data_IF_324530223425
#
_entry.id   IF_324530223425
#
_cell.length_a   1.000
_cell.length_b   1.000
_cell.length_c   1.000
_cell.angle_alpha   90.00
_cell.angle_beta   90.00
_cell.angle_gamma   90.00
#
_symmetry.space_group_name_H-M   'P 1'
#
loop_
_entity.id
_entity.type
_entity.pdbx_description
1 polymer ?
#
# COMPACT_ATOMS: atom_id res chain seq x y z
N UNK A 1 -4.86 18.33 -17.32
CA UNK A 1 -4.69 19.00 -16.40
C UNK A 1 -4.01 19.36 -15.39
N UNK A 2 -3.18 20.45 -15.44
CA UNK A 2 -1.85 20.69 -14.22
C UNK A 2 -2.44 20.12 -12.73
N UNK A 3 -1.28 19.94 -12.32
CA UNK A 3 -1.55 19.43 -10.88
C UNK A 3 -1.24 20.51 -10.05
N UNK A 4 -1.90 20.54 -9.25
CA UNK A 4 -2.21 21.77 -8.07
C UNK A 4 -0.58 21.68 -7.02
N UNK A 5 -0.61 22.93 -7.02
CA UNK A 5 0.96 22.38 -5.21
C UNK A 5 0.22 23.09 -4.75
N UNK A 6 0.70 23.23 -3.40
CA UNK A 6 0.66 23.22 -2.15
C UNK A 6 1.83 24.15 -1.29
N UNK A 7 1.66 25.18 -0.36
CA UNK A 7 2.30 25.74 0.38
C UNK A 7 2.17 24.99 1.26
N UNK A 8 3.77 24.37 1.77
CA UNK A 8 3.78 23.46 3.00
C UNK A 8 4.48 24.29 4.05
N UNK A 9 4.26 24.47 4.87
CA UNK A 9 5.49 24.63 6.41
C UNK A 9 6.72 24.15 5.92
N UNK A 10 7.72 24.80 6.07
CA UNK A 10 9.11 23.92 6.75
C UNK A 10 9.09 22.78 7.59
N UNK A 11 7.96 23.32 8.71
CA UNK A 11 8.70 22.66 9.57
C UNK A 11 7.36 21.34 10.17
N UNK A 12 6.62 21.42 8.69
CA UNK A 12 5.82 20.41 8.57
C UNK A 12 6.50 19.11 8.01
N UNK A 13 7.08 19.40 6.49
CA UNK A 13 8.06 18.90 6.26
C UNK A 13 9.27 18.03 7.29
N UNK A 14 10.21 19.02 7.82
CA UNK A 14 10.80 18.51 8.98
C UNK A 14 10.40 17.26 9.74
N UNK A 15 8.91 17.54 10.35
CA UNK A 15 8.79 16.89 11.06
C UNK A 15 8.66 15.46 10.85
N UNK A 16 8.33 15.16 9.24
CA UNK A 16 7.90 14.32 8.93
C UNK A 16 9.22 13.21 8.04
N UNK A 17 10.05 13.59 8.06
CA UNK A 17 11.57 13.40 7.01
C UNK A 17 12.46 13.48 7.81
N UNK A 18 12.97 13.97 8.91
CA UNK A 18 14.08 14.21 9.71
C UNK A 18 14.80 12.95 10.51
N UNK A 19 13.67 12.31 11.05
CA UNK A 19 13.83 10.82 11.96
C UNK A 19 14.16 9.90 10.93
N UNK A 20 14.03 10.15 9.52
CA UNK A 20 14.16 8.45 9.23
C UNK A 20 15.51 9.44 8.07
N UNK A 21 15.89 10.29 7.80
CA UNK A 21 16.97 10.94 6.87
C UNK A 21 17.76 11.76 7.38
N UNK A 22 17.88 12.57 8.28
CA UNK A 22 19.15 12.88 9.26
C UNK A 22 19.62 11.68 9.55
N UNK A 23 20.68 10.78 8.76
CA UNK A 23 21.70 10.00 10.10
C UNK A 23 23.09 10.43 8.68
N UNK A 24 23.86 10.50 9.94
CA UNK A 24 25.36 10.18 9.66
C UNK A 24 26.26 8.99 9.47
N UNK A 25 25.49 8.17 10.14
CA UNK A 25 25.87 6.90 10.25
C UNK A 25 25.37 6.22 8.91
N UNK A 26 26.73 5.19 8.35
CA UNK A 26 26.67 4.64 7.09
C UNK A 26 26.23 3.39 7.02
N UNK A 27 26.17 2.77 8.28
CA UNK A 27 25.62 1.45 8.34
C UNK A 27 24.29 1.07 7.79
N UNK A 28 24.35 -0.56 7.13
CA UNK A 28 22.76 -0.57 6.16
C UNK A 28 22.32 -0.94 6.95
N UNK A 29 22.11 -0.83 8.53
CA UNK A 29 20.95 -1.12 9.57
C UNK A 29 19.49 -1.85 9.12
N UNK A 30 19.19 -1.10 8.07
CA UNK A 30 17.70 -1.79 7.41
C UNK A 30 17.73 -2.44 6.07
N UNK A 31 18.43 -3.39 6.19
CA UNK A 31 18.51 -3.92 4.77
C UNK A 31 18.30 -5.87 5.24
N UNK A 32 16.60 -5.56 5.80
CA UNK A 32 16.51 -7.09 5.71
C UNK A 32 16.19 -7.63 5.29
N UNK A 33 16.58 -9.11 5.75
CA UNK A 33 16.84 -10.19 4.11
C UNK A 33 17.09 -9.95 3.03
N UNK A 34 17.86 -9.15 2.98
CA UNK A 34 19.20 -8.63 1.79
C UNK A 34 17.71 -7.87 0.84
N UNK A 35 17.06 -6.97 1.17
CA UNK A 35 16.01 -6.86 0.28
C UNK A 35 16.96 -5.28 -0.62
N UNK A 36 17.48 -4.85 -0.37
CA UNK A 36 18.82 -4.18 -1.30
C UNK A 36 19.91 -4.30 -1.03
N UNK A 37 20.93 -4.31 -2.32
CA UNK A 37 22.53 -4.69 -2.23
C UNK A 37 22.92 -3.81 -1.69
N UNK A 38 24.31 -4.28 -1.48
CA UNK A 38 25.26 -4.31 -0.18
C UNK A 38 25.89 -2.90 -0.36
N UNK A 39 25.68 -1.80 -1.75
CA UNK A 39 26.19 -0.27 -1.45
C UNK A 39 24.94 -0.21 -1.89
N UNK A 40 23.29 -0.32 -1.29
CA UNK A 40 22.21 0.66 -2.06
C UNK A 40 22.26 1.73 -0.69
N UNK A 41 22.03 3.15 -0.31
CA UNK A 41 21.67 3.77 0.17
C UNK A 41 20.28 3.86 1.01
N UNK A 42 19.11 3.07 0.36
CA UNK A 42 18.47 2.81 0.84
C UNK A 42 17.99 1.77 2.22
N UNK A 43 18.78 0.87 2.19
CA UNK A 43 19.47 -0.23 3.17
C UNK A 43 19.66 0.97 4.87
N UNK A 44 20.26 1.86 4.82
CA UNK A 44 20.64 2.77 5.79
C UNK A 44 19.54 3.74 6.18
N UNK A 45 18.28 3.90 5.41
CA UNK A 45 17.44 4.38 5.92
C UNK A 45 16.06 3.82 6.67
N UNK A 46 16.01 4.28 7.46
CA UNK A 46 14.64 3.49 8.52
C UNK A 46 13.59 3.72 7.87
N UNK A 47 12.31 3.22 7.68
CA UNK A 47 11.50 2.97 6.99
C UNK A 47 11.10 3.92 5.47
N UNK A 48 12.05 3.68 4.40
CA UNK A 48 12.26 3.90 3.53
C UNK A 48 10.98 4.08 2.30
N UNK A 49 10.24 3.39 2.75
CA UNK A 49 8.56 3.45 2.50
C UNK A 49 8.13 4.29 2.34
N UNK A 50 8.10 5.31 3.29
CA UNK A 50 7.26 6.31 3.51
C UNK A 50 7.34 7.13 2.96
N UNK A 51 8.30 7.18 2.07
CA UNK A 51 8.53 8.24 0.63
C UNK A 51 8.11 8.04 -0.38
N UNK A 52 7.53 8.71 -1.37
CA UNK A 52 6.94 10.12 -1.00
C UNK A 52 5.59 10.05 -0.21
N UNK A 53 5.96 11.15 0.95
CA UNK A 53 4.47 11.44 2.14
C UNK A 53 3.25 11.54 1.19
N UNK A 54 2.35 10.51 1.67
CA UNK A 54 0.79 10.50 1.30
C UNK A 54 0.01 10.50 2.51
N UNK A 55 -0.54 11.81 2.53
CA UNK A 55 -1.81 12.12 3.59
C UNK A 55 -2.57 12.58 3.12
N UNK A 56 -3.70 13.03 3.64
CA UNK A 56 -5.45 13.40 3.13
C UNK A 56 -5.19 14.91 3.22
N UNK A 57 -5.90 15.50 1.72
CA UNK A 57 -5.53 16.62 2.02
C UNK A 57 -7.29 17.46 2.85
N UNK A 58 -6.98 18.54 3.13
CA UNK A 58 -8.02 19.41 3.37
C UNK A 58 -7.62 20.74 2.78
N UNK A 59 -8.14 20.91 1.75
CA UNK A 59 -8.39 22.54 1.10
C UNK A 59 -9.15 23.23 1.92
N UNK A 60 -8.81 24.55 2.05
CA UNK A 60 -9.78 25.93 2.71
C UNK A 60 -10.65 26.10 1.70
N UNK A 61 -10.53 26.08 0.56
CA UNK A 61 -11.29 27.30 -0.84
C UNK A 61 -12.55 26.54 -1.47
N UNK A 62 -12.89 24.95 -1.04
CA UNK A 62 -13.74 24.61 -2.31
C UNK A 62 -14.07 23.61 -2.07
N UNK A 63 -15.75 23.27 -2.26
CA UNK A 63 -16.49 21.98 -1.98
C UNK A 63 -15.82 20.90 -3.05
N UNK A 64 -14.45 21.00 -3.41
CA UNK A 64 -13.98 20.09 -4.30
C UNK A 64 -13.28 19.29 -3.16
N UNK A 65 -14.21 18.24 -2.62
CA UNK A 65 -13.99 17.77 -2.08
C UNK A 65 -12.42 16.63 -1.33
N UNK A 66 -12.43 17.07 0.34
CA UNK A 66 -11.15 16.23 0.95
C UNK A 66 -11.65 14.62 0.53
N UNK A 67 -12.42 14.24 0.24
CA UNK A 67 -12.55 12.75 -0.01
C UNK A 67 -11.67 12.40 -1.20
N UNK A 68 -11.75 13.14 -2.35
CA UNK A 68 -11.09 12.89 -3.44
C UNK A 68 -9.42 13.07 -3.78
N UNK A 69 -8.71 13.58 -3.00
CA UNK A 69 -7.67 13.95 -3.00
C UNK A 69 -6.86 13.54 -1.88
N UNK A 70 -5.74 13.26 -2.43
CA UNK A 70 -4.42 13.21 -1.24
C UNK A 70 -3.18 14.52 -1.22
N UNK A 71 -2.67 14.83 0.10
CA UNK A 71 -1.17 15.53 -0.71
C UNK A 71 -0.37 14.65 -0.40
N UNK A 72 0.53 14.98 -1.80
CA UNK A 72 1.50 14.03 -2.02
C UNK A 72 2.89 15.13 -1.69
N UNK A 73 3.44 14.50 -0.81
CA UNK A 73 4.99 15.75 -0.34
C UNK A 73 6.41 14.73 -1.05
N UNK A 74 6.78 15.42 -2.63
CA UNK A 74 8.24 14.48 -3.04
C UNK A 74 8.87 15.26 -2.19
N UNK A 75 10.18 14.65 -1.49
CA UNK A 75 11.38 15.32 -0.78
C UNK A 75 12.81 14.78 -1.29
N UNK A 76 13.48 15.73 -1.64
CA UNK A 76 14.94 15.10 -1.89
C UNK A 76 15.51 15.78 -0.83
N UNK A 77 17.12 14.66 -0.68
CA UNK A 77 18.09 15.24 0.46
C UNK A 77 19.38 15.31 0.12
N UNK A 78 19.70 15.63 0.43
CA UNK A 78 21.56 15.68 -0.07
C UNK A 78 22.12 16.24 1.10
N UNK A 79 23.01 15.40 1.57
CA UNK A 79 24.11 15.34 2.36
C UNK A 79 25.51 15.92 2.49
N UNK A 80 25.28 16.74 0.33
CA UNK A 80 26.68 16.70 0.33
C UNK A 80 26.80 18.06 0.58
N UNK A 81 28.07 18.27 1.09
CA UNK A 81 28.25 19.88 1.21
C UNK A 81 28.29 20.74 -0.25
N UNK A 82 28.53 20.35 -1.38
CA UNK A 82 28.11 20.95 -2.30
C UNK A 82 26.31 21.02 -2.89
N UNK A 83 25.33 21.83 -1.97
CA UNK A 83 23.86 21.84 -2.40
C UNK A 83 23.66 21.80 -3.93
N UNK A 84 22.75 21.25 -4.78
CA UNK A 84 22.47 21.01 -5.81
C UNK A 84 21.89 22.54 -6.13
N UNK A 85 21.81 23.23 -7.36
CA UNK A 85 21.51 24.35 -7.84
C UNK A 85 19.85 24.30 -7.94
N UNK A 86 19.15 23.46 -8.87
CA UNK A 86 17.99 22.81 -9.18
C UNK A 86 17.79 21.47 -8.46
N UNK A 87 16.67 21.47 -8.03
CA UNK A 87 15.51 19.85 -7.73
C UNK A 87 14.27 20.24 -8.04
N UNK A 88 13.97 19.55 -8.90
CA UNK A 88 12.71 19.09 -9.66
C UNK A 88 12.51 17.62 -9.53
N UNK A 89 10.95 17.52 -9.94
CA UNK A 89 10.25 16.26 -10.10
C UNK A 89 9.39 15.87 -10.97
N UNK A 90 9.13 15.28 -11.88
CA UNK A 90 8.50 14.59 -12.99
C UNK A 90 7.81 13.52 -12.80
N UNK A 91 6.83 12.99 -13.32
CA UNK A 91 6.21 11.94 -13.27
C UNK A 91 4.67 11.99 -13.50
N UNK A 92 3.83 10.84 -13.86
CA UNK A 92 2.58 10.78 -14.25
C UNK A 92 1.60 11.43 -13.29
N UNK A 93 1.82 11.90 -12.70
CA UNK A 93 0.56 12.84 -11.69
C UNK A 93 0.85 14.35 -12.22
N UNK A 94 1.20 14.36 -13.66
CA UNK A 94 1.19 15.97 -14.28
C UNK A 94 1.70 15.35 -15.60
N UNK A 95 1.55 16.47 -16.47
CA UNK A 95 2.74 15.94 -17.64
C UNK A 95 4.00 15.98 -17.65
N UNK A 96 4.25 14.83 -18.25
CA UNK A 96 5.97 14.25 -17.66
C UNK A 96 6.86 15.06 -18.69
N UNK A 97 6.52 16.00 -19.60
CA UNK A 97 8.19 16.95 -19.88
C UNK A 97 7.74 17.98 -19.00
N UNK A 98 7.21 18.72 -18.10
CA UNK A 98 6.99 19.32 -16.77
C UNK A 98 7.71 18.93 -16.33
N UNK A 99 8.74 20.29 -15.77
CA UNK A 99 9.62 19.58 -14.14
C UNK A 99 8.57 20.66 -12.97
N UNK A 100 8.28 19.98 -12.34
CA UNK A 100 7.89 20.69 -11.25
C UNK A 100 8.75 21.18 -9.62
N UNK A 101 9.47 22.38 -9.76
CA UNK A 101 10.63 22.54 -9.10
C UNK A 101 9.87 22.46 -7.03
N UNK A 102 11.38 22.04 -6.67
CA UNK A 102 11.51 21.72 -5.48
C UNK A 102 12.14 22.72 -4.16
N UNK A 103 11.36 23.71 -3.64
CA UNK A 103 11.78 24.44 -2.43
C UNK A 103 12.88 23.47 -1.74
N UNK A 104 13.79 24.48 -1.16
CA UNK A 104 14.89 24.58 -0.64
C UNK A 104 13.86 24.51 0.90
N UNK A 105 14.39 23.65 1.88
CA UNK A 105 13.69 23.38 3.32
C UNK A 105 14.70 24.29 4.33
N UNK A 106 13.82 24.78 4.91
CA UNK A 106 14.96 26.01 5.97
C UNK A 106 14.42 25.78 7.16
N UNK A 107 15.35 25.52 8.27
CA UNK A 107 14.98 25.56 9.93
C UNK A 107 15.84 26.64 10.49
N UNK A 108 15.04 27.77 11.22
CA UNK A 108 15.57 29.00 11.79
C UNK A 108 15.93 29.81 10.73
N UNK A 109 15.74 29.91 9.44
CA UNK A 109 16.51 30.38 8.38
C UNK A 109 17.70 29.90 7.60
N UNK A 110 18.35 28.68 8.25
CA UNK A 110 19.41 27.85 7.56
C UNK A 110 19.01 27.00 6.65
N UNK A 111 19.76 26.82 5.76
CA UNK A 111 19.70 25.47 5.20
C UNK A 111 19.90 24.40 5.29
N UNK A 112 18.57 23.03 5.15
CA UNK A 112 18.56 22.14 5.72
C UNK A 112 19.09 21.00 4.95
N UNK A 113 19.85 21.33 3.86
CA UNK A 113 20.07 20.36 2.37
C UNK A 113 18.61 19.33 1.94
N UNK A 114 17.24 19.43 2.81
CA UNK A 114 16.04 19.31 2.21
C UNK A 114 15.00 19.97 1.41
N UNK A 115 15.29 19.46 0.39
CA UNK A 115 14.08 19.92 -0.97
C UNK A 115 12.94 19.19 -0.43
N UNK A 116 11.67 20.23 -1.27
CA UNK A 116 10.65 19.34 -1.27
C UNK A 116 9.14 20.36 -2.06
N UNK A 117 8.28 19.47 -2.19
CA UNK A 117 6.99 20.06 -3.07
C UNK A 117 6.23 19.13 -2.82
N UNK A 118 4.76 19.92 -2.00
CA UNK A 118 3.69 19.29 -1.60
C UNK A 118 2.50 19.24 -3.41
N UNK A 119 2.38 18.65 -3.82
CA UNK A 119 1.19 18.26 -4.89
C UNK A 119 -0.36 18.21 -3.95
N UNK A 120 -1.58 18.30 -4.90
CA UNK A 120 -2.73 17.69 -4.20
C UNK A 120 -3.24 16.58 -5.71
N UNK A 121 -3.12 15.06 -5.22
CA UNK A 121 -3.40 14.22 -6.26
C UNK A 121 -4.81 13.63 -6.06
N UNK A 122 -5.29 12.81 -7.09
CA UNK A 122 -6.46 12.35 -7.04
C UNK A 122 -6.14 10.95 -6.19
N UNK A 123 -6.92 10.34 -5.33
CA UNK A 123 -7.16 9.25 -4.50
C UNK A 123 -7.74 7.96 -5.70
N UNK A 124 -6.91 6.91 -5.35
CA UNK A 124 -7.24 5.45 -6.02
C UNK A 124 -6.18 5.22 -6.91
N UNK A 125 -5.03 6.26 -7.31
CA UNK A 125 -4.12 6.45 -8.52
C UNK A 125 -2.90 5.59 -8.09
N UNK A 126 -2.14 5.20 -9.09
CA UNK A 126 -0.82 5.00 -8.88
C UNK A 126 0.06 5.81 -10.12
N UNK A 127 1.18 6.34 -9.23
CA UNK A 127 2.36 6.83 -10.46
C UNK A 127 3.37 6.98 -10.43
N UNK A 128 4.28 7.22 -11.69
CA UNK A 128 5.49 6.88 -11.51
C UNK A 128 6.67 8.46 -11.84
N UNK A 129 7.56 8.46 -11.24
CA UNK A 129 7.89 9.66 -10.72
C UNK A 129 9.76 9.36 -11.01
N UNK A 130 10.53 10.52 -11.21
CA UNK A 130 11.62 10.71 -11.11
C UNK A 130 12.36 12.20 -10.87
N UNK A 131 13.31 12.33 -9.95
CA UNK A 131 13.82 13.55 -10.22
C UNK A 131 14.35 14.07 -10.84
N UNK A 132 14.87 15.29 -11.16
CA UNK A 132 15.51 16.46 -12.04
C UNK A 132 17.02 16.67 -11.14
N UNK A 133 17.99 16.47 -11.24
CA UNK A 133 19.13 17.48 -10.45
C UNK A 133 19.86 18.31 -11.52
N UNK A 134 20.27 19.30 -11.45
CA UNK A 134 20.88 19.85 -11.93
C UNK A 134 20.75 19.21 -13.69
N UNK A 135 19.73 19.02 -14.43
CA UNK A 135 19.57 18.47 -15.31
C UNK A 135 19.60 17.06 -15.71
N UNK A 136 19.97 16.77 -14.35
CA UNK A 136 20.11 14.80 -14.35
C UNK A 136 18.83 14.24 -14.28
N UNK A 137 18.44 13.28 -14.83
CA UNK A 137 17.27 12.64 -14.61
C UNK A 137 17.73 11.18 -14.01
N UNK A 138 17.40 11.45 -12.32
CA UNK A 138 17.56 10.05 -11.75
C UNK A 138 16.46 9.75 -10.97
N UNK A 139 16.24 8.19 -10.28
CA UNK A 139 15.44 7.56 -9.81
C UNK A 139 15.13 8.27 -8.19
N UNK A 140 14.54 8.10 -7.32
CA UNK A 140 14.09 8.57 -6.25
C UNK A 140 15.28 7.83 -5.46
N UNK A 141 16.18 8.29 -4.35
CA UNK A 141 17.05 7.57 -3.86
C UNK A 141 16.59 6.93 -2.65
N UNK A 142 15.71 7.36 -1.97
CA UNK A 142 15.40 6.48 -0.91
C UNK A 142 13.54 5.74 -1.13
N UNK A 143 13.35 6.07 -2.30
CA UNK A 143 11.93 4.98 -2.44
C UNK A 143 12.24 4.04 -2.97
N UNK A 144 12.03 2.75 -2.08
CA UNK A 144 12.02 1.42 -2.33
C UNK A 144 11.23 1.23 -3.71
N UNK A 145 9.89 1.55 -3.50
CA UNK A 145 8.81 1.16 -4.99
C UNK A 145 9.35 1.09 -5.95
N UNK A 146 10.03 0.70 -7.00
CA UNK A 146 10.02 0.79 -8.23
C UNK A 146 9.28 -0.11 -9.37
N UNK A 147 9.04 0.53 -10.91
CA UNK A 147 8.45 -0.29 -11.69
C UNK A 147 9.50 0.07 -12.85
N UNK A 148 9.76 -0.96 -13.42
CA UNK A 148 10.18 -1.30 -15.09
C UNK A 148 9.12 -1.31 -15.72
N UNK A 149 9.47 -0.34 -16.54
CA UNK A 149 8.15 -0.10 -17.62
C UNK A 149 8.38 -1.00 -18.87
N UNK A 150 7.22 -0.78 -19.74
CA UNK A 150 7.81 -1.54 -21.05
C UNK A 150 8.61 -1.15 -22.06
N UNK A 151 9.30 0.17 -21.91
CA UNK A 151 10.23 0.47 -22.93
C UNK A 151 11.58 0.03 -21.89
N UNK A 152 11.56 -0.72 -20.36
CA UNK A 152 12.56 -1.13 -20.14
C UNK A 152 13.10 -0.21 -19.35
N UNK A 153 12.89 1.00 -18.80
CA UNK A 153 13.59 2.03 -18.30
C UNK A 153 12.48 2.25 -16.42
N UNK A 154 13.65 1.71 -15.12
CA UNK A 154 13.51 2.01 -14.56
C UNK A 154 12.44 3.61 -13.49
N UNK A 155 11.31 3.32 -13.18
CA UNK A 155 10.82 4.60 -12.58
C UNK A 155 10.71 4.59 -11.24
N UNK A 156 10.73 5.21 -10.30
CA UNK A 156 10.09 5.21 -8.94
C UNK A 156 8.65 5.31 -9.16
N UNK A 157 7.99 4.73 -7.97
CA UNK A 157 6.71 4.75 -8.02
C UNK A 157 6.25 4.82 -6.82
N UNK A 158 4.97 5.41 -6.56
CA UNK A 158 3.71 6.11 -5.46
C UNK A 158 2.22 5.32 -5.63
N UNK A 159 1.59 5.20 -4.76
CA UNK A 159 0.16 4.90 -4.69
C UNK A 159 -0.28 5.80 -4.28
N UNK A 160 -1.88 6.36 -4.39
CA UNK A 160 -2.36 7.37 -3.52
C UNK A 160 -3.34 6.35 -2.71
N UNK A 161 -4.28 6.75 -1.51
CA UNK A 161 -4.88 6.12 -0.48
C UNK A 161 -6.29 5.85 -1.28
N UNK A 162 -6.86 4.48 -0.70
CA UNK A 162 -7.87 3.44 -1.41
C UNK A 162 -7.46 3.25 -3.21
N UNK A 163 -6.49 3.52 -3.61
CA UNK A 163 -5.50 2.54 -4.94
C UNK A 163 -5.80 0.72 -4.58
N UNK A 164 -6.24 0.32 -5.93
CA UNK A 164 -6.81 -0.86 -5.97
C UNK A 164 -5.94 -2.05 -6.56
N UNK A 165 -4.93 -0.92 -7.61
CA UNK A 165 -4.16 -1.88 -8.67
C UNK A 165 -3.22 -2.48 -7.78
N UNK A 166 -2.99 -3.71 -7.97
CA UNK A 166 -1.93 -4.87 -7.60
C UNK A 166 -0.93 -4.19 -8.20
N UNK A 167 0.14 -4.00 -7.48
CA UNK A 167 1.84 -3.63 -7.29
C UNK A 167 2.78 -4.54 -7.74
N UNK A 168 2.54 -5.55 -6.52
CA UNK A 168 4.02 -6.35 -6.54
C UNK A 168 3.09 -7.85 -6.86
N UNK A 169 2.00 -8.10 -6.70
CA UNK A 169 1.80 -9.67 -6.78
C UNK A 169 1.29 -9.91 -8.48
N UNK A 170 1.48 -11.09 -8.77
CA UNK A 170 0.78 -11.01 -9.95
C UNK A 170 -0.88 -11.72 -9.78
N UNK A 171 -1.40 -11.81 -11.01
CA UNK A 171 -2.73 -11.99 -10.83
C UNK A 171 -2.96 -13.13 -10.18
N UNK A 172 -2.37 -14.68 -10.44
CA UNK A 172 -2.75 -16.01 -10.81
C UNK A 172 -2.42 -15.89 -8.51
N UNK A 173 -0.79 -15.23 -8.30
CA UNK A 173 -1.34 -15.45 -6.91
C UNK A 173 -2.01 -14.84 -6.01
N UNK A 174 -2.39 -13.46 -6.30
CA UNK A 174 -3.81 -12.67 -5.76
C UNK A 174 -4.96 -13.70 -5.74
N UNK A 175 -5.00 -14.40 -7.00
CA UNK A 175 -6.11 -15.68 -7.21
C UNK A 175 -6.06 -16.55 -5.66
N UNK A 176 -4.81 -16.97 -5.73
CA UNK A 176 -4.72 -17.95 -4.94
C UNK A 176 -4.60 -17.20 -3.39
N UNK A 177 -3.89 -16.63 -3.51
CA UNK A 177 -4.07 -15.48 -1.89
C UNK A 177 -5.44 -15.59 -1.46
N UNK A 178 -6.42 -14.76 -2.18
CA UNK A 178 -7.46 -14.54 -1.87
C UNK A 178 -8.53 -16.19 -1.64
N UNK A 179 -8.46 -17.22 -2.02
CA UNK A 179 -8.69 -18.16 -1.26
C UNK A 179 -8.32 -18.63 -0.14
N UNK A 180 -6.95 -18.29 0.23
CA UNK A 180 -7.01 -18.37 1.53
C UNK A 180 -7.23 -17.41 2.72
N UNK A 181 -7.33 -16.39 1.90
CA UNK A 181 -7.42 -15.10 3.31
C UNK A 181 -9.03 -15.36 2.99
N UNK A 182 -9.66 -15.88 2.45
CA UNK A 182 -11.07 -16.20 2.07
C UNK A 182 -11.44 -17.65 3.36
N UNK A 183 -10.54 -18.74 3.46
CA UNK A 183 -10.87 -19.80 4.93
C UNK A 183 -10.29 -19.08 5.64
N UNK A 184 -9.55 -18.34 5.97
CA UNK A 184 -9.41 -17.52 7.35
C UNK A 184 -10.22 -16.22 7.98
N UNK A 185 -10.91 -15.98 6.99
CA UNK A 185 -11.91 -14.87 7.43
C UNK A 185 -13.53 -15.46 7.75
N UNK A 186 -13.91 -14.26 9.02
CA UNK A 186 -15.75 -15.58 9.02
C UNK A 186 -16.76 -14.80 8.09
N UNK A 187 -16.10 -14.20 6.68
CA UNK A 187 -16.82 -13.51 5.93
C UNK A 187 -17.96 -14.94 4.70
N UNK A 188 -17.05 -16.13 4.98
CA UNK A 188 -17.41 -16.93 3.49
C UNK A 188 -18.27 -17.93 3.90
N UNK A 189 -18.69 -17.91 6.16
CA UNK A 189 -19.88 -18.48 6.20
C UNK A 189 -21.42 -18.14 5.09
N UNK A 190 -22.51 -18.85 5.70
CA UNK A 190 -23.88 -18.20 4.92
C UNK A 190 -24.09 -16.90 5.47
N UNK A 191 -24.19 -16.72 6.85
CA UNK A 191 -24.20 -15.61 7.51
C UNK A 191 -23.24 -14.70 6.84
N UNK A 192 -22.46 -14.95 6.68
CA UNK A 192 -21.14 -13.97 6.61
C UNK A 192 -21.42 -13.44 5.28
N UNK A 193 -21.79 -13.83 4.30
CA UNK A 193 -21.92 -14.25 2.90
C UNK A 193 -23.52 -13.25 2.52
N UNK A 194 -24.01 -13.24 3.19
CA UNK A 194 -25.72 -12.75 3.46
C UNK A 194 -25.27 -11.44 4.01
N UNK A 195 -24.29 -11.20 4.84
CA UNK A 195 -24.31 -9.63 5.82
C UNK A 195 -23.39 -9.00 4.72
N UNK A 196 -22.53 -9.34 4.23
CA UNK A 196 -21.66 -8.31 2.69
C UNK A 196 -22.68 -8.39 1.65
N UNK A 197 -23.50 -9.34 1.37
CA UNK A 197 -24.39 -8.70 0.20
C UNK A 197 -25.35 -8.05 0.63
N UNK A 198 -25.83 -8.03 1.81
CA UNK A 198 -26.97 -7.04 2.69
C UNK A 198 -26.19 -5.69 2.43
N UNK A 199 -24.80 -5.57 3.11
CA UNK A 199 -24.37 -4.41 3.39
C UNK A 199 -23.92 -3.34 2.24
N UNK A 200 -22.90 -3.98 1.16
CA UNK A 200 -23.00 -3.78 -0.10
C UNK A 200 -23.93 -2.84 -0.37
N UNK A 201 -25.26 -3.82 -0.67
CA UNK A 201 -26.24 -3.48 -1.30
C UNK A 201 -26.86 -2.38 -1.06
N UNK A 202 -26.56 -1.79 0.72
CA UNK A 202 -26.96 -0.99 1.16
C UNK A 202 -26.21 0.28 0.85
N UNK A 203 -25.22 0.20 0.64
CA UNK A 203 -24.14 1.13 0.56
C UNK A 203 -24.28 1.49 -1.27
N UNK A 204 -24.84 0.81 -1.72
CA UNK A 204 -25.41 1.34 -3.19
C UNK A 204 -26.58 1.87 -3.57
N UNK A 205 -27.73 1.83 -2.65
CA UNK A 205 -28.25 2.38 -2.39
C UNK A 205 -28.51 3.99 -1.77
N UNK A 206 -27.71 4.34 -0.95
CA UNK A 206 -27.01 5.38 -0.23
C UNK A 206 -26.30 6.09 -1.33
N UNK A 207 -25.23 5.45 -1.87
CA UNK A 207 -24.38 5.95 -2.99
C UNK A 207 -25.46 7.14 -4.36
N UNK A 208 -26.85 6.28 -5.04
CA UNK A 208 -27.34 6.93 -5.33
C UNK A 208 -27.58 8.36 -4.91
N UNK A 209 -27.28 9.02 -4.02
CA UNK A 209 -28.09 10.30 -3.30
C UNK A 209 -26.69 11.21 -3.03
N UNK A 210 -25.55 10.06 -3.03
CA UNK A 210 -24.62 10.57 -3.04
C UNK A 210 -22.89 10.08 -3.21
N UNK A 211 -22.17 10.28 -4.35
CA UNK A 211 -20.94 9.57 -5.19
C UNK A 211 -20.36 9.11 -3.88
N UNK A 212 -20.68 8.01 -3.60
CA UNK A 212 -19.67 6.94 -3.35
C UNK A 212 -18.97 5.99 -4.46
N UNK A 213 -18.22 6.73 -5.46
CA UNK A 213 -16.96 6.26 -6.14
C UNK A 213 -16.35 5.86 -4.82
N UNK A 214 -15.23 4.96 -5.11
CA UNK A 214 -14.25 4.76 -5.45
C UNK A 214 -14.26 3.04 -4.62
N UNK A 215 -13.72 1.95 -5.68
CA UNK A 215 -12.89 0.70 -4.99
C UNK A 215 -13.25 -0.07 -3.94
N UNK A 216 -14.50 -0.87 -4.52
CA UNK A 216 -14.48 -2.24 -3.93
C UNK A 216 -14.93 -2.98 -5.41
N UNK A 217 -14.06 -4.21 -5.90
CA UNK A 217 -14.73 -5.14 -6.55
C UNK A 217 -15.43 -6.24 -6.03
N UNK A 218 -16.60 -5.95 -6.73
CA UNK A 218 -17.47 -6.85 -5.85
C UNK A 218 -17.46 -8.26 -5.61
N UNK A 219 -16.25 -8.91 -6.09
CA UNK A 219 -15.49 -10.27 -6.13
C UNK A 219 -14.61 -9.97 -5.50
N UNK A 220 -14.29 -9.37 -4.85
CA UNK A 220 -13.05 -9.62 -3.43
C UNK A 220 -14.03 -8.80 -2.03
N UNK A 221 -13.61 -10.16 -1.32
CA UNK A 221 -15.16 -10.14 -0.23
C UNK A 221 -15.01 -9.13 0.63
N UNK A 222 -13.55 -8.80 1.20
CA UNK A 222 -13.27 -7.67 1.89
C UNK A 222 -11.92 -6.42 1.71
N UNK A 223 -11.56 -6.68 0.66
CA UNK A 223 -10.34 -6.63 0.01
C UNK A 223 -8.99 -6.79 0.81
N UNK A 224 -9.04 -7.55 1.31
CA UNK A 224 -7.68 -8.07 1.67
C UNK A 224 -6.73 -8.73 0.91
N UNK A 225 -6.28 -9.39 -0.01
CA UNK A 225 -5.97 -9.29 -0.84
C UNK A 225 -4.89 -7.58 -1.16
N UNK A 226 -6.01 -6.71 -1.91
CA UNK A 226 -5.18 -6.02 -2.13
C UNK A 226 -4.34 -4.32 -0.64
N UNK A 227 -4.80 -5.00 0.39
CA UNK A 227 -4.23 -4.60 1.32
C UNK A 227 -2.55 -5.27 1.42
N UNK A 228 -3.23 -6.88 1.61
CA UNK A 228 -1.60 -7.51 1.59
C UNK A 228 -0.61 -6.59 0.42
N UNK A 229 -0.72 -7.13 -0.71
CA UNK A 229 -0.53 -6.42 -1.63
C UNK A 229 0.31 -4.94 -1.49
N UNK A 230 -0.55 -4.15 -0.69
CA UNK A 230 -0.35 -3.13 -0.08
C UNK A 230 1.51 -2.83 0.89
N UNK A 231 1.28 -3.62 1.74
CA UNK A 231 1.76 -3.75 2.93
C UNK A 231 3.25 -4.62 2.29
N UNK A 232 2.86 -5.23 1.51
CA UNK A 232 4.33 -6.07 1.20
C UNK A 232 5.01 -5.07 -0.29
N UNK A 233 4.73 -4.06 -0.82
CA UNK A 233 5.09 -3.09 -1.61
C UNK A 233 5.42 -1.62 -0.54
N UNK A 234 4.85 -1.67 0.62
CA UNK A 234 5.55 -0.87 1.13
C UNK A 234 6.20 -1.41 3.07
N UNK A 235 5.50 -1.77 4.05
CA UNK A 235 6.15 -1.76 5.25
C UNK A 235 6.67 -2.84 5.18
N UNK A 236 5.66 -4.14 4.69
CA UNK A 236 6.48 -5.53 5.10
C UNK A 236 7.35 -6.00 3.59
N UNK A 237 7.51 -5.08 2.88
CA UNK A 237 8.68 -5.57 1.62
C UNK A 237 9.33 -6.51 1.60
N UNK A 238 9.80 -7.08 3.03
CA UNK A 238 10.76 -7.71 3.07
C UNK A 238 10.45 -9.47 3.30
N UNK A 239 8.79 -9.28 3.31
CA UNK A 239 8.21 -10.41 3.45
C UNK A 239 7.26 -10.88 1.61
N UNK A 240 7.43 -9.72 0.88
CA UNK A 240 7.61 -9.94 -0.70
C UNK A 240 7.91 -11.51 -0.99
N UNK A 241 9.17 -11.75 -1.15
CA UNK A 241 10.04 -12.73 -1.69
C UNK A 241 8.99 -14.10 -0.95
N UNK A 242 8.85 -13.96 0.66
CA UNK A 242 8.18 -15.15 1.11
C UNK A 242 6.69 -15.46 0.70
N UNK A 243 6.42 -14.86 0.22
CA UNK A 243 4.93 -14.53 -0.11
C UNK A 243 4.78 -14.98 -2.14
N UNK A 244 5.68 -14.73 -3.02
CA UNK A 244 6.35 -15.24 -4.51
C UNK A 244 6.53 -16.73 -3.71
N UNK A 245 7.26 -17.08 -3.10
CA UNK A 245 7.97 -18.30 -3.11
C UNK A 245 6.42 -19.34 -2.55
N UNK A 246 6.05 -19.13 -1.40
CA UNK A 246 4.90 -19.81 -0.61
C UNK A 246 3.59 -20.16 -1.71
N UNK A 247 3.20 -18.81 -2.30
CA UNK A 247 2.40 -19.09 -3.56
C UNK A 247 2.52 -19.50 -4.43
N UNK A 248 4.27 -20.10 -4.73
CA UNK A 248 4.50 -20.69 -5.67
C UNK A 248 4.14 -22.09 -5.62
N UNK A 249 4.78 -22.33 -4.37
CA UNK A 249 4.53 -23.65 -3.80
C UNK A 249 3.72 -24.06 -3.57
N UNK A 250 2.41 -23.37 -3.48
CA UNK A 250 1.17 -23.88 -3.25
C UNK A 250 0.33 -24.09 -4.63
N UNK A 251 0.70 -23.34 -5.44
CA UNK A 251 -0.21 -23.00 -6.83
C UNK A 251 0.51 -24.53 -7.18
N UNK A 252 1.69 -24.85 -7.42
CA UNK A 252 1.86 -26.30 -7.99
C UNK A 252 1.79 -27.59 -7.13
N UNK A 253 1.57 -27.28 -5.53
CA UNK A 253 0.76 -28.54 -4.69
C UNK A 253 -0.05 -28.57 -5.10
N UNK A 254 -1.36 -27.42 -5.61
CA UNK A 254 -2.86 -27.54 -5.87
C UNK A 254 -2.77 -28.00 -6.98
N UNK A 255 -1.94 -27.82 -8.09
CA UNK A 255 -2.22 -28.80 -9.28
C UNK A 255 -1.84 -29.94 -9.47
N UNK A 256 -1.14 -30.62 -8.36
CA UNK A 256 -0.60 -32.06 -8.59
C UNK A 256 -1.46 -32.60 -7.79
N UNK A 257 -2.45 -31.92 -7.04
CA UNK A 257 -3.78 -33.06 -6.02
C UNK A 257 -4.75 -32.78 -7.20
N UNK A 258 -5.04 -31.88 -8.10
CA UNK A 258 -6.10 -31.98 -8.94
C UNK A 258 -5.38 -31.25 -10.21
N UNK A 259 -5.30 -31.87 -11.53
CA UNK A 259 -4.57 -31.31 -12.52
C UNK A 259 -5.11 -30.73 -13.47
N UNK A 260 -6.59 -31.01 -13.34
CA UNK A 260 -8.01 -30.81 -14.25
C UNK A 260 -8.74 -29.19 -13.88
N UNK A 261 -8.20 -28.84 -12.96
CA UNK A 261 -8.82 -27.61 -12.46
C UNK A 261 -7.95 -26.28 -11.84
N UNK A 262 -8.08 -24.95 -12.14
CA UNK A 262 -6.73 -23.77 -11.99
C UNK A 262 -7.18 -23.47 -10.03
N UNK A 263 -5.75 -23.23 -9.38
CA UNK A 263 -6.12 -23.30 -7.90
C UNK A 263 -6.87 -22.50 -7.83
N UNK A 264 -7.36 -21.08 -8.41
CA UNK A 264 -8.14 -20.12 -7.77
C UNK A 264 -10.04 -20.93 -7.87
N UNK A 265 -10.32 -21.72 -8.45
CA UNK A 265 -11.40 -21.96 -8.77
C UNK A 265 -11.59 -23.44 -8.02
N UNK A 266 -10.23 -24.12 -7.48
CA UNK A 266 -10.26 -25.39 -6.37
C UNK A 266 -11.89 -25.29 -5.23
N UNK A 267 -12.38 -26.45 -4.80
CA UNK A 267 -13.26 -26.07 -3.81
C UNK A 267 -12.49 -25.34 -2.78
N UNK A 268 -13.80 -25.65 -2.05
CA UNK A 268 -13.07 -25.27 0.07
C UNK A 268 -12.63 -25.62 0.42
N UNK A 269 -13.10 -27.20 0.29
CA UNK A 269 -12.45 -28.36 1.16
C UNK A 269 -10.48 -28.87 0.91
N UNK A 270 -10.62 -27.87 -0.19
CA UNK A 270 -9.30 -28.55 -0.95
C UNK A 270 -8.18 -27.53 -0.09
N UNK A 271 -8.67 -26.11 0.31
CA UNK A 271 -8.34 -25.21 0.77
C UNK A 271 -8.38 -25.47 2.48
N UNK A 272 -9.25 -25.87 2.71
CA UNK A 272 -9.32 -26.15 4.21
C UNK A 272 -8.40 -27.25 4.63
N UNK A 273 -8.22 -28.13 4.10
CA UNK A 273 -7.12 -29.39 4.24
C UNK A 273 -5.72 -28.64 4.19
N UNK A 274 -5.60 -28.05 2.94
CA UNK A 274 -4.40 -27.21 2.94
C UNK A 274 -3.79 -26.56 4.13
N UNK A 275 -4.83 -25.54 4.86
CA UNK A 275 -4.88 -24.87 5.96
C UNK A 275 -4.91 -25.92 6.82
N UNK A 276 -5.09 -26.76 7.38
CA UNK A 276 -4.74 -27.59 8.72
C UNK A 276 -3.56 -28.51 8.36
N UNK A 277 -3.01 -28.44 7.48
CA UNK A 277 -1.88 -28.99 7.00
C UNK A 277 -1.06 -28.08 7.34
N UNK A 278 -1.03 -27.01 6.39
CA UNK A 278 0.19 -25.45 7.46
C UNK A 278 0.15 -25.57 8.45
N UNK A 279 -1.13 -25.92 9.20
CA UNK A 279 -1.11 -25.11 10.53
C UNK A 279 -0.58 -26.22 11.72
N UNK A 280 -0.25 -27.58 10.98
CA UNK A 280 0.92 -28.71 11.84
C UNK A 280 1.78 -28.32 11.34
N UNK A 281 1.88 -27.74 10.03
CA UNK A 281 3.59 -27.39 9.56
C UNK A 281 3.90 -29.13 8.80
N UNK A 282 3.51 -29.74 8.65
CA UNK A 282 3.24 -30.80 7.84
C UNK A 282 2.53 -31.35 6.50
N UNK A 283 3.00 -30.56 5.53
CA UNK A 283 2.11 -30.57 3.98
C UNK A 283 2.91 -31.59 3.24
N UNK A 284 1.95 -32.51 2.76
CA UNK A 284 2.46 -33.53 1.54
C UNK A 284 2.59 -32.67 0.64
N UNK A 285 3.85 -32.80 -0.34
CA UNK A 285 4.32 -32.29 -1.59
C UNK A 285 4.97 -30.45 -1.20
N UNK A 286 4.90 -29.93 -0.09
CA UNK A 286 5.44 -29.09 0.45
C UNK A 286 7.07 -29.33 -0.37
N UNK A 287 7.81 -28.35 -0.34
CA UNK A 287 9.41 -27.77 -1.00
C UNK A 287 9.39 -27.19 0.26
N UNK A 288 10.59 -28.00 1.09
CA UNK A 288 10.99 -27.79 2.62
C UNK A 288 12.42 -26.97 2.04
N UNK A 289 12.67 -27.43 0.88
CA UNK A 289 14.36 -26.76 0.57
C UNK A 289 13.76 -25.43 0.22
N UNK A 290 12.91 -24.89 -0.25
CA UNK A 290 12.57 -23.49 -0.91
C UNK A 290 11.61 -22.78 0.37
N UNK A 291 11.07 -23.07 1.21
CA UNK A 291 10.82 -22.83 2.01
C UNK A 291 10.10 -23.68 3.37
N UNK A 292 11.06 -23.48 4.18
CA UNK A 292 10.89 -24.43 5.28
C UNK A 292 10.26 -24.60 6.61
N UNK A 293 9.02 -23.46 6.43
CA UNK A 293 8.00 -23.71 7.62
C UNK A 293 6.82 -23.07 6.69
N UNK A 294 5.84 -23.94 6.39
CA UNK A 294 4.75 -23.69 6.21
C UNK A 294 3.76 -23.19 7.21
N UNK A 295 4.20 -23.62 8.05
CA UNK A 295 3.33 -23.30 9.68
C UNK A 295 3.63 -21.61 10.02
N UNK A 296 5.15 -20.93 9.57
CA UNK A 296 5.22 -20.16 9.87
C UNK A 296 4.57 -18.81 8.80
N UNK A 297 4.46 -19.49 7.28
CA UNK A 297 4.17 -18.49 6.05
C UNK A 297 2.20 -18.53 6.77
N UNK A 298 1.76 -19.61 7.43
CA UNK A 298 0.74 -19.55 7.19
C UNK A 298 0.27 -18.25 8.39
N UNK A 299 1.11 -18.29 9.84
CA UNK A 299 1.05 -17.37 11.13
C UNK A 299 1.12 -15.66 10.22
N UNK A 300 1.92 -15.56 9.60
CA UNK A 300 2.10 -14.57 8.80
C UNK A 300 0.76 -14.02 7.75
N UNK A 301 0.16 -14.86 7.14
CA UNK A 301 -0.79 -14.36 6.34
C UNK A 301 -2.21 -14.46 7.15
N UNK A 302 -2.18 -15.14 8.19
CA UNK A 302 -3.68 -15.18 8.99
C UNK A 302 -3.29 -13.84 9.86
N UNK A 303 -2.04 -13.48 10.15
CA UNK A 303 -1.73 -11.55 10.92
C UNK A 303 -2.39 -10.86 9.48
N UNK A 304 -1.15 -10.68 8.40
CA UNK A 304 -1.94 -9.82 7.52
C UNK A 304 -3.42 -9.60 7.07
N UNK A 305 -4.05 -11.13 6.97
CA UNK A 305 -5.52 -11.25 6.60
C UNK A 305 -6.39 -10.62 7.92
N UNK A 306 -5.86 -10.58 9.07
CA UNK A 306 -6.57 -10.06 10.14
C UNK A 306 -6.75 -8.07 9.86
N UNK A 307 -5.65 -7.81 10.25
CA UNK A 307 -5.02 -6.58 10.20
C UNK A 307 -5.69 -5.77 8.37
N UNK A 308 -5.56 -6.39 7.52
CA UNK A 308 -6.06 -5.81 6.27
C UNK A 308 -7.74 -6.62 6.40
N UNK A 309 -8.52 -7.23 7.04
CA UNK A 309 -9.89 -7.19 7.25
C UNK A 309 -10.35 -5.99 8.39
N UNK A 310 -9.67 -5.25 8.90
CA UNK A 310 -9.92 -4.61 10.12
C UNK A 310 -9.04 -2.92 10.64
N UNK A 311 -8.11 -2.89 9.65
CA UNK A 311 -7.38 -1.64 9.34
C UNK A 311 -8.96 -0.47 8.41
N UNK A 312 -7.84 0.84 8.61
CA UNK A 312 -8.32 1.36 8.26
C UNK A 312 -8.85 1.63 6.44
N UNK A 313 -9.76 1.60 5.78
CA UNK A 313 -9.88 0.96 4.54
C UNK A 313 -9.11 2.00 3.14
N UNK A 314 -8.40 3.23 3.60
CA UNK A 314 -7.49 3.84 2.73
C UNK A 314 -6.19 3.21 2.66
N UNK A 315 -5.92 2.15 3.21
CA UNK A 315 -5.03 1.05 3.23
C UNK A 315 -5.80 -0.01 2.45
N UNK A 316 -6.71 -0.22 1.69
CA UNK A 316 -6.92 -1.31 0.89
C UNK A 316 -7.85 -2.23 0.87
N UNK A 317 -7.72 -2.57 2.32
CA UNK A 317 -8.69 -3.46 3.27
C UNK A 317 -10.04 -2.70 3.44
N UNK A 318 -10.58 -4.14 4.19
CA UNK A 318 -11.85 -3.41 5.21
C UNK A 318 -12.85 -2.29 4.12
N UNK A 319 -12.71 -2.94 2.53
CA UNK A 319 -13.38 -2.35 1.92
C UNK A 319 -15.15 -1.46 1.91
N UNK A 320 -15.08 -0.25 2.02
CA UNK A 320 -16.35 0.36 2.76
C UNK A 320 -16.43 0.42 3.70
N UNK A 321 -15.85 -0.36 4.68
CA UNK A 321 -15.84 -0.24 6.12
C UNK A 321 -16.62 -1.52 6.61
N UNK A 322 -16.39 -2.65 5.29
CA UNK A 322 -17.48 -3.41 5.68
C UNK A 322 -17.09 -4.65 7.08
N UNK A 323 -15.31 -5.25 7.25
CA UNK A 323 -14.76 -5.54 8.68
C UNK A 323 -15.44 -4.52 10.10
N UNK A 324 -15.42 -3.56 10.14
CA UNK A 324 -15.84 -2.66 11.07
C UNK A 324 -17.56 -3.02 11.34
N UNK A 325 -18.18 -2.56 10.32
CA UNK A 325 -19.53 -3.14 10.40
C UNK A 325 -20.36 -4.12 10.93
N UNK A 326 -19.69 -5.26 9.95
CA UNK A 326 -19.17 -6.69 11.10
C UNK A 326 -19.12 -7.15 12.12
N UNK A 327 -18.36 -6.18 13.17
CA UNK A 327 -18.06 -6.03 14.18
C UNK A 327 -18.75 -5.17 14.96
N UNK A 328 -19.49 -3.95 14.52
CA UNK A 328 -20.55 -3.34 15.25
C UNK A 328 -21.61 -4.21 14.92
N UNK A 329 -22.10 -5.10 14.08
CA UNK A 329 -23.71 -5.81 14.49
C UNK A 329 -23.32 -6.75 15.73
N UNK A 330 -21.93 -6.98 16.30
CA UNK A 330 -21.96 -8.13 17.34
C UNK A 330 -21.39 -7.85 18.41
N UNK A 331 -20.96 -6.29 18.31
CA UNK A 331 -19.99 -5.79 19.54
C UNK A 331 -20.54 -4.47 19.94
N UNK A 332 -20.70 -3.89 20.98
CA UNK A 332 -21.09 -2.50 20.97
C UNK A 332 -20.08 -1.51 20.59
N UNK A 333 -19.76 -1.34 19.18
CA UNK A 333 -18.51 -0.13 19.35
C UNK A 333 -19.43 0.36 17.73
N UNK A 334 -19.50 1.91 18.14
CA UNK A 334 -19.61 2.79 16.76
C UNK A 334 -18.84 3.63 16.43
N UNK A 335 -18.01 2.74 14.91
CA UNK A 335 -16.88 3.09 14.62
C UNK A 335 -17.30 4.26 13.68
N UNK A 336 -18.13 4.63 13.25
CA UNK A 336 -18.75 5.91 12.80
C UNK A 336 -18.30 7.60 13.11
N UNK A 337 -18.24 7.31 14.12
CA UNK A 337 -17.91 8.13 15.18
C UNK A 337 -16.59 8.50 15.25
N UNK A 338 -15.57 7.48 14.78
CA UNK A 338 -14.21 7.69 14.71
C UNK A 338 -13.47 7.94 13.59
N UNK A 339 -14.61 7.84 12.62
CA UNK A 339 -14.11 7.75 10.95
C UNK A 339 -14.46 9.04 10.46
N UNK A 340 -13.54 9.56 9.47
CA UNK A 340 -14.14 10.88 8.66
C UNK A 340 -14.94 10.34 7.67
N UNK A 341 -15.71 11.78 7.00
CA UNK A 341 -16.35 11.55 5.77
C UNK A 341 -15.90 10.61 4.86
N UNK A 342 -16.42 9.61 3.80
CA UNK A 342 -17.75 9.74 3.69
C UNK A 342 -18.44 8.11 4.42
N UNK A 343 -17.39 7.33 4.89
CA UNK A 343 -17.73 6.52 5.60
C UNK A 343 -18.30 6.68 7.15
N UNK A 344 -17.76 7.98 7.77
CA UNK A 344 -17.72 8.67 9.15
C UNK A 344 -18.56 9.59 9.47
N UNK A 345 -18.44 10.06 10.64
CA UNK A 345 -18.67 11.40 11.05
C UNK A 345 -17.97 11.99 11.55
N UNK A 346 -16.73 11.84 12.44
CA UNK A 346 -16.09 12.37 12.20
C UNK A 346 -15.50 14.11 11.61
N UNK A 347 -15.74 15.22 11.91
CA UNK A 347 -15.27 15.77 11.60
C UNK A 347 -13.92 16.61 11.90
N UNK A 348 -13.17 16.09 12.72
CA UNK A 348 -11.91 15.99 13.53
C UNK A 348 -10.83 15.31 12.89
N UNK A 349 -11.42 14.10 13.11
CA UNK A 349 -10.45 13.00 12.00
C UNK A 349 -9.90 13.28 10.68
N UNK A 350 -8.69 13.14 10.40
CA UNK A 350 -9.22 13.39 8.71
C UNK A 350 -7.90 12.82 8.32
N UNK A 351 -7.84 11.22 8.13
CA UNK A 351 -7.03 10.15 7.98
C UNK A 351 -6.04 9.75 8.91
#
# INVERSE_FOLDING_TARGET
MQVKILDTDHQYILNHCTKYLARSNTDIRHNYNNQFGASDPRGRICEAWRFPIIDSYTGKDTQESIVDYNRVTFIYFSLSSDLPNFVGVTGTFDKLYNVIALNEIKFLGESTGYYAVTLVIPKGEVHTYKFVIDNQVILDPINPQQKVLNNGQTWSQFFTHQSTDLLSLQSWEALVLERLTDHILPFRTEEGQRFLDFYYNSLDRQSKDNQFLYAYKFDQSIGVVNFIDKLLTKEERHHLIDYQICLDIIDKLLRQRNRFIEPGLMSKEMYAELYDQMFIGDVPGWNYSRYQSPKYFLQLLRRHSFTGAFSHPKYGGNAGGAGWAYLAERYPFNWRQSVEAPLGTNPDYRG
#
